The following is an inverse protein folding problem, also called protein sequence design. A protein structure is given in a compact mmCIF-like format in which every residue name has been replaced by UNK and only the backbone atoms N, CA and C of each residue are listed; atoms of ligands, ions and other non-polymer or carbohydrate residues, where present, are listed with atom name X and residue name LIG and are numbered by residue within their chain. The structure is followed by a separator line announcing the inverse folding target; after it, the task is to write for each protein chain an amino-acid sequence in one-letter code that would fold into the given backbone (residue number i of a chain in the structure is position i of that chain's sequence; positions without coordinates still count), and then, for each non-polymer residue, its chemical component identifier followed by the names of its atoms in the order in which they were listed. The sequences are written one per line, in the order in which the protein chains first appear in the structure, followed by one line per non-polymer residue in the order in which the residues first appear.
data_IF_071953218525
#
_entry.id   IF_071953218525
#
_cell.length_a   1.000
_cell.length_b   1.000
_cell.length_c   1.000
_cell.angle_alpha   90.00
_cell.angle_beta   90.00
_cell.angle_gamma   90.00
#
_symmetry.space_group_name_H-M   'P 1'
#
loop_
_entity.id
_entity.type
_entity.pdbx_description
1 polymer ?
#
# COMPACT_ATOMS: atom_id res chain seq x y z
N UNK A 1 -6.99 10.40 17.55
CA UNK A 1 -6.08 9.38 16.52
C UNK A 1 -5.10 9.39 16.18
N UNK A 2 -4.34 10.57 15.74
CA UNK A 2 -3.07 10.98 15.51
C UNK A 2 -1.78 9.96 15.99
N UNK A 3 -2.35 10.05 17.82
CA UNK A 3 -1.40 9.58 18.47
C UNK A 3 -1.23 7.60 18.45
N UNK A 4 -2.27 7.08 17.67
CA UNK A 4 -2.36 5.90 17.22
C UNK A 4 -1.30 5.39 16.60
N UNK A 5 -1.74 6.08 15.08
CA UNK A 5 -1.34 5.67 14.22
C UNK A 5 0.25 5.65 14.16
N UNK A 6 0.62 6.74 14.74
CA UNK A 6 2.45 7.09 15.11
C UNK A 6 2.82 6.23 16.04
N UNK A 7 2.39 4.89 16.93
CA UNK A 7 2.73 4.50 17.78
C UNK A 7 3.57 3.34 17.36
N UNK A 8 3.23 2.93 16.24
CA UNK A 8 4.40 1.60 15.39
C UNK A 8 5.26 2.79 14.56
N UNK A 9 5.96 3.92 14.86
CA UNK A 9 6.84 4.01 13.49
C UNK A 9 7.63 3.42 12.22
N UNK A 10 8.06 2.22 13.16
CA UNK A 10 8.84 1.81 12.34
C UNK A 10 8.20 0.71 11.13
N UNK A 11 7.58 0.00 11.38
CA UNK A 11 6.59 -0.65 10.60
C UNK A 11 5.69 0.40 10.26
N UNK A 12 5.21 1.53 10.22
CA UNK A 12 4.82 2.21 9.55
C UNK A 12 5.35 2.85 8.32
N UNK A 13 6.50 3.39 8.79
CA UNK A 13 7.71 3.73 7.90
C UNK A 13 8.05 2.75 7.17
N UNK A 14 8.36 1.11 7.29
CA UNK A 14 8.56 0.29 6.36
C UNK A 14 6.95 0.10 5.42
N UNK A 15 6.42 0.30 6.02
CA UNK A 15 4.73 -0.14 5.05
C UNK A 15 5.36 1.36 4.25
N UNK A 16 5.51 2.38 4.62
CA UNK A 16 5.18 3.59 3.19
C UNK A 16 6.50 3.29 2.17
N UNK A 17 7.54 2.73 2.61
CA UNK A 17 8.53 2.55 1.81
C UNK A 17 8.36 1.79 0.79
N UNK A 18 8.34 0.59 1.35
CA UNK A 18 7.57 -0.72 0.35
C UNK A 18 6.02 -0.35 -0.54
N UNK A 19 5.25 0.54 0.49
CA UNK A 19 4.67 1.32 -0.87
C UNK A 19 4.90 2.25 -2.32
N UNK A 20 6.01 2.73 -1.88
CA UNK A 20 6.92 3.62 -2.61
C UNK A 20 7.76 3.29 -3.73
N UNK A 21 8.29 2.27 -3.38
CA UNK A 21 8.74 1.20 -4.34
C UNK A 21 7.99 0.44 -5.19
N UNK A 22 6.82 -0.01 -4.36
CA UNK A 22 5.89 -0.78 -5.54
C UNK A 22 5.15 0.19 -6.48
N UNK A 23 4.89 1.37 -6.10
CA UNK A 23 4.05 3.06 -7.13
C UNK A 23 5.08 2.90 -7.94
N UNK A 24 6.52 3.13 -7.60
CA UNK A 24 7.64 3.24 -8.98
C UNK A 24 7.80 2.43 -9.89
N UNK A 25 7.50 0.93 -9.48
CA UNK A 25 7.30 -0.27 -10.08
C UNK A 25 6.30 -0.43 -11.23
N UNK A 26 5.11 -0.05 -10.36
CA UNK A 26 4.32 -0.18 -11.21
C UNK A 26 4.58 0.90 -12.65
N UNK A 27 4.24 2.30 -12.43
CA UNK A 27 4.28 3.29 -13.10
C UNK A 27 5.94 2.81 -14.13
N UNK A 28 6.72 1.99 -13.76
CA UNK A 28 7.60 1.79 -14.65
C UNK A 28 7.38 0.23 -15.44
N UNK A 29 5.81 -0.30 -15.26
CA UNK A 29 5.93 -1.53 -16.21
C UNK A 29 4.95 -0.72 -17.84
N UNK A 30 4.47 0.12 -17.72
CA UNK A 30 4.39 1.15 -19.12
C UNK A 30 5.61 0.90 -19.92
N UNK A 31 6.54 1.64 -19.85
CA UNK A 31 8.46 1.18 -19.79
C UNK A 31 8.48 -0.09 -20.42
N UNK A 32 9.05 -1.00 -19.56
CA UNK A 32 8.42 -2.30 -20.09
C UNK A 32 7.81 -3.18 -21.03
N UNK A 33 6.08 -2.75 -21.16
CA UNK A 33 5.55 -2.53 -22.23
C UNK A 33 5.94 -2.33 -22.83
N UNK A 34 6.52 -1.03 -23.42
CA UNK A 34 6.79 -0.14 -24.33
C UNK A 34 8.15 -1.12 -25.42
N UNK A 35 9.10 -1.57 -24.32
CA UNK A 35 10.36 -2.09 -25.12
C UNK A 35 9.87 -3.37 -25.60
N UNK A 36 8.86 -3.94 -25.15
CA UNK A 36 8.22 -5.00 -25.80
C UNK A 36 7.96 -4.60 -27.14
N UNK A 37 7.08 -3.88 -27.22
CA UNK A 37 6.56 -3.85 -28.67
C UNK A 37 7.45 -2.94 -29.53
N UNK A 38 8.48 -2.50 -29.05
CA UNK A 38 9.65 -1.75 -29.91
C UNK A 38 10.37 -2.73 -30.54
N UNK A 39 10.90 -3.88 -29.46
CA UNK A 39 11.33 -4.43 -30.06
C UNK A 39 11.10 -5.69 -30.98
N UNK A 40 9.32 -5.94 -30.84
CA UNK A 40 8.72 -7.01 -31.39
C UNK A 40 8.21 -5.85 -32.89
N UNK A 41 8.04 -4.88 -33.09
CA UNK A 41 7.84 -4.09 -33.99
C UNK A 41 8.93 -3.98 -35.05
N UNK A 42 10.08 -4.12 -34.21
CA UNK A 42 11.96 -3.69 -34.99
C UNK A 42 11.98 -5.20 -35.82
N UNK A 43 11.59 -6.14 -35.43
CA UNK A 43 11.90 -7.45 -36.22
C UNK A 43 12.83 -7.89 -36.03
N UNK A 44 13.57 -7.47 -35.06
CA UNK A 44 15.22 -7.81 -33.95
C UNK A 44 14.36 -9.34 -33.10
N UNK A 45 14.48 -10.24 -33.66
CA UNK A 45 14.03 -11.59 -32.82
C UNK A 45 14.81 -11.88 -31.65
N UNK A 46 16.58 -11.80 -31.71
CA UNK A 46 17.66 -11.71 -30.19
C UNK A 46 17.26 -10.95 -29.60
N UNK A 47 16.41 -9.46 -30.03
CA UNK A 47 16.36 -8.36 -29.01
C UNK A 47 15.42 -8.38 -28.77
N UNK A 48 14.67 -9.12 -29.10
CA UNK A 48 12.67 -9.38 -28.81
C UNK A 48 12.69 -10.18 -27.56
N UNK A 49 13.38 -11.71 -27.98
CA UNK A 49 13.60 -12.77 -26.93
C UNK A 49 14.47 -12.40 -25.60
N UNK A 50 15.20 -11.30 -25.62
CA UNK A 50 16.27 -10.81 -24.33
C UNK A 50 15.20 -9.81 -23.71
N UNK A 51 14.34 -8.47 -24.42
CA UNK A 51 13.50 -8.01 -23.90
C UNK A 51 12.09 -8.61 -22.76
N UNK A 52 11.85 -10.06 -23.51
CA UNK A 52 10.52 -11.05 -22.96
C UNK A 52 11.48 -11.30 -21.77
N UNK A 53 12.43 -11.88 -21.67
CA UNK A 53 13.32 -12.56 -20.35
C UNK A 53 12.93 -12.21 -19.32
N UNK A 54 13.96 -10.46 -19.86
CA UNK A 54 14.21 -9.23 -18.94
C UNK A 54 12.91 -9.08 -18.35
N UNK A 55 11.21 -9.03 -18.72
CA UNK A 55 10.21 -8.50 -18.57
C UNK A 55 9.93 -9.40 -17.96
N UNK A 56 10.26 -10.84 -17.73
CA UNK A 56 9.38 -12.14 -17.32
C UNK A 56 10.25 -11.93 -15.80
N UNK A 57 11.51 -12.23 -15.51
CA UNK A 57 12.44 -11.49 -14.38
C UNK A 57 11.89 -10.33 -13.85
N UNK A 58 11.35 -8.98 -14.53
CA UNK A 58 10.76 -8.03 -13.75
C UNK A 58 9.52 -8.49 -12.82
N UNK A 59 8.64 -8.98 -13.74
CA UNK A 59 7.15 -9.01 -13.51
C UNK A 59 7.46 -9.99 -12.11
N UNK A 60 7.94 -11.04 -11.89
CA UNK A 60 8.07 -12.06 -10.88
C UNK A 60 8.53 -11.06 -9.52
N UNK A 61 9.64 -10.25 -10.28
CA UNK A 61 10.19 -9.22 -8.86
C UNK A 61 9.05 -8.71 -8.16
N UNK A 62 8.35 -7.79 -9.27
CA UNK A 62 7.59 -7.20 -8.76
C UNK A 62 6.19 -7.59 -8.22
N UNK A 63 5.95 -9.00 -8.40
CA UNK A 63 4.45 -9.58 -7.26
C UNK A 63 5.17 -10.15 -6.49
N UNK A 64 6.47 -10.27 -6.38
CA UNK A 64 6.83 -10.80 -5.24
C UNK A 64 7.03 -9.50 -3.88
N UNK A 65 7.43 -8.61 -4.35
CA UNK A 65 7.60 -6.74 -3.51
C UNK A 65 5.83 -6.61 -3.39
N UNK A 66 5.04 -6.32 -4.44
CA UNK A 66 3.63 -6.27 -3.56
C UNK A 66 3.11 -7.29 -2.43
N UNK A 67 3.32 -8.51 -3.12
CA UNK A 67 3.00 -9.34 -1.78
C UNK A 67 3.72 -9.11 -0.58
N UNK A 68 5.09 -9.07 -0.17
CA UNK A 68 6.07 -8.69 0.73
C UNK A 68 5.00 -7.18 1.14
N UNK A 69 5.30 -6.21 0.64
CA UNK A 69 4.38 -4.64 0.88
C UNK A 69 3.19 -5.55 1.71
N UNK A 70 1.85 -6.36 0.75
CA UNK A 70 0.92 -6.15 1.81
C UNK A 70 0.94 -7.14 2.98
N UNK A 71 1.58 -8.24 2.51
CA UNK A 71 2.24 -8.73 4.88
C UNK A 71 2.82 -7.61 5.22
N UNK A 72 3.41 -6.87 5.17
CA UNK A 72 4.15 -6.13 5.61
C UNK A 72 2.83 -4.83 6.50
N UNK A 73 2.47 -4.13 5.46
CA UNK A 73 0.78 -3.80 5.51
C UNK A 73 -0.08 -4.12 6.53
N UNK A 74 -0.55 -5.77 6.61
CA UNK A 74 -1.23 -6.31 7.38
C UNK A 74 -0.83 -6.94 8.48
N UNK A 75 0.55 -7.19 8.52
CA UNK A 75 1.22 -7.01 10.02
C UNK A 75 0.96 -5.92 10.90
N UNK A 76 1.02 -4.75 10.35
CA UNK A 76 1.25 -3.36 10.81
C UNK A 76 -0.07 -3.07 11.56
N UNK A 77 -1.24 -3.57 10.67
CA UNK A 77 -2.63 -3.10 11.03
C UNK A 77 -3.15 -3.92 11.85
N UNK A 78 -3.13 -5.43 12.44
CA UNK A 78 -2.97 -6.40 12.91
C UNK A 78 -2.23 -6.38 14.24
N UNK A 79 -1.27 -5.71 14.70
CA UNK A 79 -0.50 -4.82 15.33
C UNK A 79 -1.24 -3.64 16.38
N UNK A 80 -1.47 -2.89 15.09
CA UNK A 80 -2.36 -1.55 16.02
C UNK A 80 -3.01 -1.97 16.54
N UNK A 81 -4.32 -2.85 15.79
CA UNK A 81 -5.66 -3.13 15.86
C UNK A 81 -5.66 -3.71 17.49
N UNK A 82 -4.65 -4.81 17.83
CA UNK A 82 -4.64 -5.86 18.52
C UNK A 82 -4.15 -4.54 19.87
N UNK A 83 -2.99 -3.69 19.92
CA UNK A 83 -3.13 -2.97 20.70
C UNK A 83 -3.89 -1.81 21.40
N UNK A 84 -4.49 -1.05 20.12
CA UNK A 84 -6.21 -0.27 20.63
C UNK A 84 -6.73 -1.63 21.20
N UNK A 85 -7.24 -2.65 20.92
CA UNK A 85 -8.50 -3.80 21.29
C UNK A 85 -7.70 -3.26 23.18
N UNK A 86 -6.46 -4.07 23.52
CA UNK A 86 -5.89 -4.31 24.79
C UNK A 86 -5.83 -2.89 25.50
N UNK A 87 -5.50 -1.97 25.24
CA UNK A 87 -6.02 -0.35 25.81
C UNK A 87 -7.02 0.21 26.40
N UNK A 88 -8.09 -0.21 24.98
CA UNK A 88 -9.51 -0.18 25.23
C UNK A 88 -10.36 -1.03 26.38
N UNK A 89 -9.65 -2.13 26.56
CA UNK A 89 -10.43 -3.02 27.49
C UNK A 89 -9.93 -2.48 28.61
N UNK A 90 -8.37 -2.82 29.11
CA UNK A 90 -7.48 -1.98 30.10
C UNK A 90 -8.05 -0.92 30.44
N UNK A 91 -8.50 0.32 29.93
CA UNK A 91 -8.73 1.67 30.31
C UNK A 91 -10.24 1.72 30.79
N UNK A 92 -10.91 1.05 29.95
CA UNK A 92 -13.10 0.89 29.94
C UNK A 92 -13.58 -0.37 30.76
N UNK A 93 -12.65 -1.14 31.25
CA UNK A 93 -13.22 -2.42 32.08
C UNK A 93 -12.30 -1.93 33.61
N UNK A 94 -11.44 -1.16 33.82
CA UNK A 94 -11.07 -0.62 35.10
C UNK A 94 -11.90 0.29 35.64
N UNK A 95 -12.21 1.29 34.53
CA UNK A 95 -13.63 2.15 34.96
C UNK A 95 -15.22 1.55 35.46
N UNK A 96 -15.14 0.94 34.83
CA UNK A 96 -16.52 0.22 34.95
C UNK A 96 -16.66 -1.04 35.59
N UNK A 97 -15.76 -1.17 36.27
CA UNK A 97 -15.60 -2.11 37.68
C UNK A 97 -16.54 -1.65 39.02
N UNK A 98 -16.54 -0.10 38.55
CA UNK A 98 -17.61 0.37 39.45
C UNK A 98 -19.34 0.72 39.59
N UNK A 99 -19.21 0.36 38.54
CA UNK A 99 -20.57 0.22 37.54
C UNK A 99 -21.31 -0.79 37.20
N UNK A 100 -20.61 -1.68 36.98
CA UNK A 100 -20.48 -3.20 36.14
C UNK A 100 -21.93 -4.23 36.78
N UNK A 101 -22.73 -3.84 37.18
CA UNK A 101 -24.22 -4.50 37.69
C UNK A 101 -24.95 -3.94 37.09
N UNK A 102 -25.18 -4.63 35.70
CA UNK A 102 -26.68 -4.30 35.18
C UNK A 102 -27.10 -5.01 33.82
N UNK A 103 -25.96 -5.02 32.91
CA UNK A 103 -26.17 -5.69 31.58
C UNK A 103 -25.42 -5.70 30.68
N UNK A 104 -25.84 -7.25 30.09
CA UNK A 104 -25.36 -8.40 29.02
C UNK A 104 -23.55 -7.67 28.56
N UNK A 105 -22.76 -7.68 29.47
CA UNK A 105 -21.36 -7.61 29.55
C UNK A 105 -21.25 -8.45 28.05
N UNK A 106 -21.52 -9.18 27.38
CA UNK A 106 -21.22 -9.95 26.35
C UNK A 106 -21.71 -8.66 25.02
N UNK A 107 -22.58 -8.70 25.12
CA UNK A 107 -23.37 -7.34 24.02
C UNK A 107 -22.15 -6.29 24.03
N UNK A 108 -22.14 -5.38 25.06
CA UNK A 108 -20.72 -4.70 25.39
C UNK A 108 -19.55 -5.25 24.20
N UNK A 109 -18.96 -6.05 24.69
CA UNK A 109 -17.74 -6.55 24.16
C UNK A 109 -18.13 -6.49 22.44
N UNK A 110 -19.10 -7.48 22.43
CA UNK A 110 -19.65 -7.89 20.94
C UNK A 110 -19.99 -6.16 19.94
N UNK A 111 -20.69 -5.35 20.08
CA UNK A 111 -20.69 -4.06 19.89
C UNK A 111 -19.05 -3.50 19.70
N UNK A 112 -18.14 -3.39 20.93
CA UNK A 112 -16.80 -3.08 20.64
C UNK A 112 -16.14 -3.35 19.55
N UNK A 113 -16.24 -4.57 19.95
CA UNK A 113 -15.34 -5.04 18.40
C UNK A 113 -15.85 -5.36 16.95
N UNK A 114 -16.92 -4.82 17.15
CA UNK A 114 -17.67 -4.84 15.72
C UNK A 114 -17.11 -3.14 15.15
N UNK A 115 -17.10 -2.27 16.31
CA UNK A 115 -16.77 -0.78 16.21
C UNK A 115 -15.14 -0.73 15.72
N UNK A 116 -14.58 -2.06 16.08
CA UNK A 116 -13.25 -1.51 16.12
C UNK A 116 -13.03 -2.12 14.43
N UNK A 117 -13.71 -3.61 14.17
CA UNK A 117 -13.58 -3.69 12.48
C UNK A 117 -14.19 -2.73 11.89
N UNK A 118 -15.06 -2.07 12.37
CA UNK A 118 -15.23 -0.78 11.20
C UNK A 118 -13.91 0.15 11.51
N UNK A 119 -13.36 0.45 11.88
CA UNK A 119 -12.49 1.55 12.43
C UNK A 119 -11.25 0.84 11.43
N UNK A 120 -10.90 -0.67 11.80
CA UNK A 120 -9.86 -0.83 10.93
C UNK A 120 -10.01 -0.94 9.21
N UNK A 121 -11.40 -1.15 8.70
CA UNK A 121 -11.39 -1.70 7.31
C UNK A 121 -12.20 -0.37 6.58
N UNK A 122 -12.64 0.71 7.00
CA UNK A 122 -13.07 2.02 6.83
C UNK A 122 -12.04 3.23 6.85
N UNK A 123 -11.35 2.82 7.98
CA UNK A 123 -10.29 4.02 8.30
C UNK A 123 -8.92 3.75 8.27
N UNK A 124 -8.29 2.67 9.32
CA UNK A 124 -6.85 2.60 9.33
C UNK A 124 -6.32 1.81 7.52
N UNK A 125 -6.69 0.54 6.97
CA UNK A 125 -6.93 0.24 5.81
C UNK A 125 -6.76 1.53 4.80
N UNK A 126 -7.73 2.21 4.40
CA UNK A 126 -8.05 3.18 3.32
C UNK A 126 -6.84 4.21 3.43
N UNK A 127 -6.54 4.85 4.66
CA UNK A 127 -5.66 5.90 4.62
C UNK A 127 -4.05 5.28 4.69
N UNK A 128 -3.94 4.22 5.16
CA UNK A 128 -2.39 3.60 4.65
C UNK A 128 -2.54 3.60 2.83
N UNK A 129 -3.08 2.85 2.56
CA UNK A 129 -3.53 2.78 0.78
C UNK A 129 -3.45 4.08 0.40
N UNK A 130 -4.30 5.16 0.48
CA UNK A 130 -4.11 6.51 0.08
C UNK A 130 -3.10 7.25 -0.15
N UNK A 131 -2.08 6.65 0.61
CA UNK A 131 -0.28 7.55 1.07
C UNK A 131 0.16 6.42 -0.18
N UNK A 132 0.07 5.69 -0.67
CA UNK A 132 0.55 4.71 -1.54
C UNK A 132 -0.31 5.49 -3.62
N UNK A 133 -1.55 5.55 -3.49
CA UNK A 133 -1.96 6.09 -4.50
C UNK A 133 -1.72 7.21 -4.91
N UNK A 134 -1.48 8.12 -3.95
CA UNK A 134 -1.16 9.58 -3.96
C UNK A 134 0.22 9.58 -4.55
N UNK A 135 1.32 8.94 -3.67
CA UNK A 135 2.67 8.97 -4.26
C UNK A 135 2.17 8.15 -6.01
N UNK A 136 1.63 7.41 -6.14
CA UNK A 136 1.78 6.32 -7.93
C UNK A 136 0.98 7.85 -8.64
N UNK A 137 0.22 8.60 -8.28
CA UNK A 137 -0.34 9.73 -9.07
C UNK A 137 0.40 10.80 -9.67
N UNK A 138 1.18 10.72 -8.51
CA UNK A 138 2.36 12.37 -8.61
C UNK A 138 3.72 11.78 -9.59
N UNK A 139 4.16 10.51 -9.35
CA UNK A 139 5.10 10.02 -10.51
C UNK A 139 4.42 9.54 -11.50
N UNK A 140 3.19 9.34 -11.96
CA UNK A 140 2.43 9.34 -13.23
C UNK A 140 2.81 10.25 -13.87
N UNK A 141 2.22 11.91 -13.39
CA UNK A 141 2.20 13.10 -14.02
C UNK A 141 3.96 13.30 -14.23
N UNK A 142 4.50 13.05 -13.53
CA UNK A 142 5.75 13.42 -13.26
C UNK A 142 6.41 12.73 -15.23
N UNK A 143 6.30 11.30 -15.01
CA UNK A 143 6.20 10.56 -16.36
C UNK A 143 5.54 11.39 -17.60
N UNK A 144 4.41 11.56 -17.27
CA UNK A 144 3.85 12.37 -18.65
C UNK A 144 4.59 13.74 -18.84
N UNK A 145 4.47 14.16 -17.91
CA UNK A 145 5.22 15.81 -18.11
C UNK A 145 6.35 15.03 -19.08
N UNK A 146 7.69 14.44 -18.27
CA UNK A 146 9.19 14.43 -19.27
C UNK A 146 8.74 13.96 -20.85
N UNK A 147 7.30 12.70 -21.00
CA UNK A 147 7.66 12.29 -22.13
C UNK A 147 6.98 13.55 -23.31
N UNK A 148 5.98 14.46 -22.81
CA UNK A 148 5.36 15.27 -23.41
C UNK A 148 6.40 16.38 -24.04
N UNK A 149 7.39 16.80 -22.85
CA UNK A 149 8.33 17.52 -23.27
C UNK A 149 9.82 17.23 -24.28
N UNK A 150 9.62 15.64 -24.34
CA UNK A 150 10.27 14.73 -25.31
C UNK A 150 9.83 14.83 -26.48
N UNK A 151 8.86 14.82 -26.69
CA UNK A 151 7.90 14.66 -27.67
C UNK A 151 7.50 16.35 -28.25
N UNK A 152 7.55 17.32 -27.77
CA UNK A 152 7.72 18.91 -28.25
C UNK A 152 8.72 19.22 -28.83
N UNK A 153 10.31 18.55 -28.03
CA UNK A 153 11.41 19.08 -28.75
C UNK A 153 11.83 18.04 -30.09
N UNK A 154 11.09 16.74 -30.15
CA UNK A 154 11.26 16.15 -31.54
C UNK A 154 10.47 16.49 -32.46
N UNK A 155 9.57 17.81 -32.43
CA UNK A 155 8.84 18.17 -33.59
C UNK A 155 9.42 19.78 -33.80
N UNK A 156 10.71 20.03 -33.38
CA UNK A 156 11.06 21.39 -33.93
C UNK A 156 12.18 21.08 -34.28
N UNK A 157 12.72 19.90 -34.53
CA UNK A 157 13.96 19.61 -35.98
C UNK A 157 13.36 18.68 -36.97
#
# INVERSE_FOLDING_TARGET
MNKYIFKFKRQFISTIILKVISSVLWVYTAIVIQNIVDTAVGGDMDKFAGAVILSIVYFLSFVLLLFISDLVKSYYIKNTIQNLKKEIFNGTIHQSFKDFKSKASADYISNLTNDINLLENNYINPVVELIGEVFTFLLLRCLFSLGSAFRLQSFWF
#
